data_IF_287692638795
#
_entry.id   IF_287692638795
#
_cell.length_a   1.000
_cell.length_b   1.000
_cell.length_c   1.000
_cell.angle_alpha   90.00
_cell.angle_beta   90.00
_cell.angle_gamma   90.00
#
_symmetry.space_group_name_H-M   'P 1'
#
loop_
_entity.id
_entity.type
_entity.pdbx_description
1 polymer ?
#
# COMPACT_ATOMS: atom_id res chain seq x y z
N UNK A 1 6.99 -17.97 61.26
CA UNK A 1 6.42 -16.86 60.78
C UNK A 1 6.79 -16.69 59.16
N UNK A 2 5.93 -17.00 58.90
CA UNK A 2 4.65 -15.86 57.58
C UNK A 2 5.58 -14.47 57.44
N UNK A 3 5.59 -14.63 55.79
CA UNK A 3 5.07 -13.60 55.11
C UNK A 3 5.29 -14.04 53.38
N UNK A 4 4.66 -14.86 53.07
CA UNK A 4 4.67 -14.42 51.73
C UNK A 4 3.78 -13.42 51.07
N UNK A 5 4.61 -12.61 50.37
CA UNK A 5 3.79 -11.50 49.75
C UNK A 5 3.23 -11.59 48.54
N UNK A 6 1.51 -11.83 49.09
CA UNK A 6 0.65 -11.74 48.08
C UNK A 6 0.98 -10.30 46.72
N UNK A 7 1.72 -10.41 45.86
CA UNK A 7 1.60 -10.01 44.85
C UNK A 7 0.62 -9.98 43.74
N UNK A 8 -0.82 -9.05 44.22
CA UNK A 8 -1.86 -8.79 43.62
C UNK A 8 -1.56 -9.09 41.88
N UNK A 9 -2.46 -10.21 41.47
CA UNK A 9 -2.86 -10.25 40.04
C UNK A 9 -3.55 -9.08 39.89
N UNK A 10 -3.42 -7.98 39.53
CA UNK A 10 -4.27 -7.02 39.00
C UNK A 10 -4.48 -7.41 37.28
N UNK A 11 -5.33 -8.07 37.21
CA UNK A 11 -5.53 -9.03 36.29
C UNK A 11 -7.21 -7.88 36.16
N UNK A 12 -6.80 -6.22 35.69
CA UNK A 12 -7.56 -5.51 34.68
C UNK A 12 -8.22 -6.38 33.19
N UNK A 13 -9.03 -6.65 33.55
CA UNK A 13 -9.81 -7.96 32.07
C UNK A 13 -9.41 -6.81 31.12
N UNK A 14 -8.50 -7.14 30.40
CA UNK A 14 -8.59 -6.85 28.85
C UNK A 14 -9.34 -7.59 28.14
N UNK A 15 -10.53 -7.48 27.84
CA UNK A 15 -11.23 -8.23 26.94
C UNK A 15 -10.85 -8.00 25.47
N UNK A 16 -10.76 -9.29 24.94
CA UNK A 16 -10.17 -9.95 23.64
C UNK A 16 -10.48 -8.46 22.87
N UNK A 17 -11.16 -7.41 22.63
CA UNK A 17 -11.44 -5.54 22.22
C UNK A 17 -10.20 -5.01 22.42
N UNK A 18 -9.60 -4.74 23.40
CA UNK A 18 -8.94 -4.14 24.62
C UNK A 18 -7.27 -4.43 23.62
N UNK A 19 -6.90 -5.89 23.43
CA UNK A 19 -5.60 -5.93 22.71
C UNK A 19 -5.62 -5.69 21.57
N UNK A 20 -6.79 -5.85 20.63
CA UNK A 20 -7.03 -5.56 19.20
C UNK A 20 -6.60 -3.99 19.31
N UNK A 21 -7.46 -3.69 20.22
CA UNK A 21 -7.17 -1.60 20.13
C UNK A 21 -5.69 -1.17 20.30
N UNK A 22 -5.07 -1.79 21.22
CA UNK A 22 -4.04 -1.59 21.45
C UNK A 22 -3.05 -2.10 20.41
N UNK A 23 -3.03 -3.24 19.82
CA UNK A 23 -2.47 -3.62 18.70
C UNK A 23 -2.45 -2.78 17.31
N UNK A 24 -3.94 -1.98 16.87
CA UNK A 24 -4.10 -1.30 15.90
C UNK A 24 -3.38 0.67 16.73
N UNK A 25 -3.41 0.61 17.34
CA UNK A 25 -2.70 1.88 17.77
C UNK A 25 -0.99 1.62 17.88
N UNK A 26 -0.05 0.31 18.25
CA UNK A 26 0.88 0.28 17.68
C UNK A 26 1.74 0.14 16.35
N UNK A 27 0.58 -0.27 15.46
CA UNK A 27 0.62 -0.68 13.82
C UNK A 27 0.99 1.08 13.63
N UNK A 28 -0.20 1.88 14.21
CA UNK A 28 0.00 3.60 13.26
C UNK A 28 0.86 4.01 14.04
N UNK A 29 1.69 3.68 14.92
CA UNK A 29 2.81 4.48 15.67
C UNK A 29 3.91 4.25 14.87
N UNK A 30 4.23 2.77 14.21
CA UNK A 30 5.05 2.34 13.74
C UNK A 30 5.87 2.81 12.38
N UNK A 31 6.46 3.80 12.57
CA UNK A 31 6.91 4.33 11.15
C UNK A 31 7.39 3.62 9.89
N UNK A 32 7.70 2.15 9.78
CA UNK A 32 8.26 1.81 8.86
C UNK A 32 6.60 0.76 8.72
N UNK A 33 5.80 0.57 8.96
CA UNK A 33 4.30 0.33 8.59
C UNK A 33 3.54 1.01 7.77
N UNK A 34 3.95 2.46 8.12
CA UNK A 34 3.29 3.89 7.97
C UNK A 34 3.85 3.79 6.44
N UNK A 35 5.59 4.00 6.48
CA UNK A 35 6.45 4.14 5.64
C UNK A 35 6.09 2.65 3.77
N UNK A 36 6.21 2.28 4.47
CA UNK A 36 5.69 0.69 3.83
C UNK A 36 4.05 0.82 2.84
N UNK A 37 3.40 1.62 3.62
CA UNK A 37 1.86 1.56 3.36
C UNK A 37 1.61 3.08 1.99
N UNK A 38 2.68 4.10 2.47
CA UNK A 38 2.55 5.36 1.44
C UNK A 38 3.46 4.69 0.26
N UNK A 39 4.53 4.08 0.79
CA UNK A 39 4.98 3.45 -0.81
C UNK A 39 4.53 3.11 -2.07
N UNK A 40 3.64 1.62 -1.02
CA UNK A 40 2.74 1.23 -1.75
C UNK A 40 1.71 1.69 -2.45
N UNK A 41 1.11 3.04 -2.16
CA UNK A 41 0.09 3.85 -2.73
C UNK A 41 0.98 4.61 -3.66
N UNK A 42 2.16 4.98 -3.14
CA UNK A 42 2.72 6.05 -4.30
C UNK A 42 3.35 5.38 -5.84
N UNK A 43 3.43 3.44 -5.68
CA UNK A 43 3.86 3.07 -6.69
C UNK A 43 2.55 2.56 -7.42
N UNK A 44 1.76 2.31 -6.40
CA UNK A 44 -0.09 2.28 -7.30
C UNK A 44 -0.11 3.38 -8.30
N UNK A 45 -0.07 4.65 -7.70
CA UNK A 45 -0.47 6.03 -8.04
C UNK A 45 0.40 6.35 -9.42
N UNK A 46 1.62 5.89 -9.66
CA UNK A 46 2.99 5.96 -10.55
C UNK A 46 2.33 4.90 -11.60
N UNK A 47 2.04 3.68 -11.62
CA UNK A 47 1.71 2.69 -12.60
C UNK A 47 0.37 2.95 -12.84
N UNK A 48 -0.55 3.30 -12.26
CA UNK A 48 -1.96 3.96 -12.71
C UNK A 48 -1.93 5.38 -13.66
N UNK A 49 -0.62 6.05 -13.34
CA UNK A 49 -1.00 7.31 -14.29
C UNK A 49 -0.06 7.29 -15.56
N UNK A 50 0.74 5.74 -15.62
CA UNK A 50 1.68 5.14 -16.42
C UNK A 50 0.81 4.61 -18.04
N UNK A 51 -0.54 4.08 -16.85
CA UNK A 51 -1.19 3.16 -17.56
C UNK A 51 -2.52 4.22 -18.44
N UNK A 52 -2.76 5.53 -17.56
CA UNK A 52 -3.50 6.67 -18.21
C UNK A 52 -2.95 7.60 -19.25
N UNK A 53 -1.66 7.45 -19.18
CA UNK A 53 -0.86 8.18 -19.94
C UNK A 53 -0.83 7.54 -21.26
N UNK A 54 -0.87 6.12 -21.36
CA UNK A 54 -0.93 5.22 -22.65
C UNK A 54 -2.35 4.73 -23.29
N UNK A 55 -3.33 4.92 -22.23
CA UNK A 55 -4.81 4.48 -22.47
C UNK A 55 -5.45 5.92 -23.25
N UNK A 56 -5.11 7.04 -22.83
CA UNK A 56 -5.82 8.29 -23.29
C UNK A 56 -4.62 9.52 -24.15
N UNK A 57 -4.87 9.58 -24.75
CA UNK A 57 -4.31 10.31 -25.98
C UNK A 57 -4.50 11.53 -25.50
N UNK A 58 -4.47 12.56 -24.47
CA UNK A 58 -5.08 13.43 -24.10
C UNK A 58 -4.99 14.59 -22.86
N UNK A 59 -4.61 15.70 -22.63
CA UNK A 59 -4.37 16.47 -21.41
C UNK A 59 -5.95 15.99 -20.09
N UNK A 60 -4.76 15.06 -19.03
CA UNK A 60 -5.28 14.56 -17.69
C UNK A 60 -7.09 15.39 -17.56
N UNK A 61 -7.45 16.59 -17.27
CA UNK A 61 -8.57 17.43 -17.22
C UNK A 61 -9.41 16.95 -18.14
N UNK A 62 -9.80 16.41 -19.77
CA UNK A 62 -10.19 15.71 -20.65
C UNK A 62 -10.34 14.18 -20.32
N UNK A 63 -9.87 13.34 -19.76
CA UNK A 63 -9.58 12.21 -19.62
C UNK A 63 -10.77 11.74 -18.35
N UNK A 64 -11.05 12.97 -17.72
CA UNK A 64 -12.17 12.21 -16.47
C UNK A 64 -12.98 12.13 -16.88
N UNK A 65 -14.00 12.52 -18.21
CA UNK A 65 -15.07 12.73 -19.04
C UNK A 65 -15.27 11.34 -19.00
N UNK A 66 -14.27 10.67 -19.22
CA UNK A 66 -14.44 8.91 -19.70
C UNK A 66 -14.83 8.12 -18.07
N UNK A 67 -15.51 7.00 -18.55
CA UNK A 67 -15.83 6.35 -17.75
C UNK A 67 -14.96 4.99 -17.04
N UNK A 68 -13.84 4.96 -18.43
CA UNK A 68 -13.31 3.82 -18.11
C UNK A 68 -11.84 4.95 -16.90
N UNK A 69 -11.67 5.33 -16.95
CA UNK A 69 -10.79 6.60 -15.75
C UNK A 69 -11.38 6.39 -14.63
N UNK A 70 -12.55 6.45 -14.21
CA UNK A 70 -13.57 6.26 -13.10
C UNK A 70 -13.42 4.41 -12.58
N UNK A 71 -13.56 3.77 -13.54
CA UNK A 71 -13.38 2.50 -13.16
C UNK A 71 -12.21 2.05 -12.84
N UNK A 72 -10.99 2.71 -13.46
CA UNK A 72 -9.42 2.65 -12.29
C UNK A 72 -9.19 3.06 -11.29
N UNK A 73 -10.17 4.33 -10.98
CA UNK A 73 -9.86 5.32 -9.87
C UNK A 73 -10.24 4.71 -9.30
N UNK A 74 -11.76 4.31 -9.05
CA UNK A 74 -12.45 4.07 -7.69
C UNK A 74 -11.88 3.00 -6.98
N UNK A 75 -11.29 1.78 -7.65
CA UNK A 75 -10.89 0.42 -6.61
C UNK A 75 -9.55 1.07 -6.59
N UNK A 76 -8.66 2.00 -6.55
CA UNK A 76 -7.44 2.21 -6.34
C UNK A 76 -7.63 3.51 -5.04
N UNK A 77 -8.68 4.42 -5.39
CA UNK A 77 -8.86 5.37 -3.63
C UNK A 77 -9.45 4.47 -3.08
N UNK A 78 -10.66 3.42 -3.16
CA UNK A 78 -10.39 2.73 -2.10
C UNK A 78 -9.73 1.89 -1.34
N UNK A 79 -8.97 1.31 -2.16
CA UNK A 79 -7.76 0.60 -1.80
C UNK A 79 -6.91 1.42 -0.79
N UNK A 80 -6.92 2.88 -1.20
CA UNK A 80 -5.92 2.72 -0.68
C UNK A 80 -6.40 3.58 1.13
N UNK A 81 -7.57 3.85 0.73
CA UNK A 81 -8.14 4.31 1.81
C UNK A 81 -8.46 2.98 3.00
N UNK A 82 -8.67 2.00 2.62
CA UNK A 82 -8.51 0.54 3.51
C UNK A 82 -7.09 0.80 3.69
N UNK A 83 -5.97 0.78 3.09
CA UNK A 83 -4.96 0.29 3.48
C UNK A 83 -4.32 1.48 4.60
N UNK A 84 -4.63 2.65 4.47
CA UNK A 84 -4.15 3.31 5.27
C UNK A 84 -5.23 3.56 6.99
N UNK A 85 -6.26 2.70 6.79
CA UNK A 85 -6.79 1.99 7.81
C UNK A 85 -6.33 0.65 8.42
N UNK A 86 -5.06 0.17 7.36
CA UNK A 86 -4.13 -0.88 7.79
C UNK A 86 -5.51 -2.23 7.60
N UNK A 87 -6.22 -2.47 6.92
CA UNK A 87 -7.45 -3.30 6.86
C UNK A 87 -6.38 -4.29 6.23
N UNK A 88 -6.60 -6.19 7.14
CA UNK A 88 -6.00 -7.32 6.88
C UNK A 88 -6.31 -7.41 5.53
N UNK A 89 -7.41 -7.27 4.48
CA UNK A 89 -7.66 -7.51 3.44
C UNK A 89 -6.61 -6.50 2.13
N UNK A 90 -6.60 -5.07 2.79
CA UNK A 90 -5.98 -4.15 2.07
C UNK A 90 -4.10 -4.96 2.34
N UNK A 91 -3.64 -4.85 3.30
CA UNK A 91 -2.36 -5.58 3.49
C UNK A 91 -1.74 -6.81 3.17
N UNK A 92 -2.56 -7.51 2.32
CA UNK A 92 -2.90 -8.55 1.30
C UNK A 92 -2.27 -8.28 0.02
N UNK A 93 -3.23 -7.22 -0.24
CA UNK A 93 -3.33 -6.78 -1.73
C UNK A 93 -2.03 -6.14 -1.88
N UNK A 94 -1.49 -5.40 -0.92
CA UNK A 94 -0.41 -4.56 -0.65
C UNK A 94 1.04 -5.17 -1.26
N UNK A 95 0.99 -6.63 -0.77
CA UNK A 95 2.48 -7.34 -0.90
C UNK A 95 2.38 -7.94 -2.59
N UNK A 96 1.53 -8.05 -3.46
CA UNK A 96 0.82 -7.86 -4.58
C UNK A 96 1.35 -6.65 -4.96
N UNK A 97 1.00 -5.52 -4.86
CA UNK A 97 1.03 -4.65 -5.46
C UNK A 97 2.50 -4.62 -5.58
N UNK A 98 3.66 -4.26 -5.05
CA UNK A 98 4.69 -4.30 -4.83
C UNK A 98 5.44 -4.83 -5.89
N UNK A 99 4.82 -6.03 -6.59
CA UNK A 99 5.30 -6.51 -8.00
C UNK A 99 4.52 -6.48 -9.41
N UNK A 100 3.52 -6.04 -9.26
CA UNK A 100 2.15 -5.35 -10.22
C UNK A 100 1.95 -4.45 -10.77
N UNK A 101 2.77 -3.41 -9.51
CA UNK A 101 3.20 -1.73 -9.94
C UNK A 101 4.16 -1.82 -11.05
N UNK A 102 4.84 -2.42 -10.52
CA UNK A 102 6.49 -2.99 -11.95
C UNK A 102 6.29 -2.94 -12.82
N UNK A 103 5.48 -4.24 -12.53
CA UNK A 103 5.28 -5.33 -14.02
C UNK A 103 4.34 -4.37 -15.06
N UNK A 104 3.09 -3.81 -14.55
CA UNK A 104 2.02 -2.96 -15.22
C UNK A 104 2.51 -2.00 -15.61
N UNK A 105 4.07 -0.83 -15.25
CA UNK A 105 4.61 0.17 -15.27
C UNK A 105 5.40 -0.15 -16.53
N UNK A 106 6.02 -1.13 -16.46
CA UNK A 106 7.21 -1.70 -17.41
C UNK A 106 6.63 -2.29 -18.94
N UNK A 107 5.34 -2.68 -19.00
CA UNK A 107 4.34 -3.30 -20.12
C UNK A 107 4.27 -1.40 -20.30
N UNK A 108 3.70 -0.44 -19.93
CA UNK A 108 3.32 0.41 -20.65
C UNK A 108 4.88 1.47 -20.95
N UNK A 109 5.72 1.04 -20.52
CA UNK A 109 7.37 1.68 -20.77
C UNK A 109 7.63 1.15 -22.80
N UNK A 110 7.02 -0.23 -22.49
CA UNK A 110 7.75 -1.09 -24.00
C UNK A 110 6.44 -0.58 -24.95
N UNK A 111 5.50 -0.36 -24.38
CA UNK A 111 3.99 0.29 -25.55
C UNK A 111 4.38 1.62 -25.60
N UNK A 112 5.45 2.62 -25.00
CA UNK A 112 5.57 3.93 -25.53
C UNK A 112 6.56 4.17 -26.71
N UNK A 113 7.50 3.04 -26.62
CA UNK A 113 8.56 2.95 -27.53
C UNK A 113 7.85 2.79 -28.90
N UNK A 114 7.13 1.96 -29.34
CA UNK A 114 6.29 1.72 -30.26
C UNK A 114 5.33 2.50 -30.97
N UNK A 115 4.67 3.55 -29.58
CA UNK A 115 3.54 4.04 -30.29
C UNK A 115 4.23 6.53 -30.59
N UNK A 116 5.37 6.54 -29.50
CA UNK A 116 5.87 7.65 -29.89
C UNK A 116 6.99 8.09 -29.05
N UNK A 117 8.58 7.85 -30.47
CA UNK A 117 9.69 8.22 -29.72
C UNK A 117 10.18 9.27 -28.68
N UNK A 118 9.16 10.20 -29.40
CA UNK A 118 9.88 12.08 -28.13
C UNK A 118 8.94 11.64 -27.12
N UNK A 119 8.72 11.07 -26.52
CA UNK A 119 7.50 10.84 -25.29
C UNK A 119 8.02 9.70 -24.00
N UNK A 120 9.08 9.05 -24.45
CA UNK A 120 9.78 8.20 -23.27
C UNK A 120 9.54 8.51 -21.87
N UNK A 121 10.33 9.86 -21.75
CA UNK A 121 10.81 10.97 -20.72
C UNK A 121 9.71 10.03 -19.35
N UNK A 122 8.44 10.96 -19.86
CA UNK A 122 7.25 10.53 -18.75
C UNK A 122 6.99 9.16 -18.45
N UNK A 123 6.79 8.14 -19.48
CA UNK A 123 6.60 6.76 -18.51
C UNK A 123 7.89 6.25 -18.17
N UNK A 124 9.27 6.53 -18.45
CA UNK A 124 10.69 6.06 -17.82
C UNK A 124 10.51 6.42 -16.49
N UNK A 125 9.93 8.25 -16.08
CA UNK A 125 10.27 8.10 -14.80
C UNK A 125 8.70 7.55 -13.79
N UNK A 126 7.90 7.50 -14.30
CA UNK A 126 6.74 6.59 -13.68
C UNK A 126 6.85 5.37 -13.49
N UNK A 127 7.66 4.79 -14.01
CA UNK A 127 7.83 3.65 -14.05
C UNK A 127 9.49 3.49 -13.16
N UNK A 128 10.52 4.29 -13.39
CA UNK A 128 11.20 4.13 -12.20
C UNK A 128 10.87 4.53 -10.67
N UNK A 129 9.55 5.74 -10.62
CA UNK A 129 9.05 5.86 -8.85
C UNK A 129 8.44 4.13 -9.02
N UNK A 130 7.68 4.15 -9.36
CA UNK A 130 7.09 2.72 -9.26
C UNK A 130 7.99 1.76 -8.86
N UNK A 131 8.82 1.47 -9.57
CA UNK A 131 10.40 0.46 -8.70
C UNK A 131 10.77 0.77 -7.38
N UNK A 132 11.39 2.11 -7.61
CA UNK A 132 11.71 2.72 -6.20
C UNK A 132 10.96 2.71 -5.32
N UNK A 133 9.85 3.32 -5.50
CA UNK A 133 8.98 2.58 -4.20
C UNK A 133 8.44 1.59 -3.48
N UNK A 134 8.16 0.87 -5.03
CA UNK A 134 8.22 -0.84 -4.47
C UNK A 134 9.29 -1.01 -4.32
N UNK A 135 10.54 -1.28 -4.02
CA UNK A 135 11.89 -1.45 -3.38
C UNK A 135 11.57 -0.88 -1.98
N UNK A 136 11.80 0.54 -1.98
CA UNK A 136 11.11 0.98 -0.84
C UNK A 136 10.35 0.57 0.53
N UNK A 137 9.33 0.50 -0.19
CA UNK A 137 8.33 -0.08 0.15
C UNK A 137 8.42 -1.72 0.69
N UNK A 138 8.46 -2.52 -0.57
CA UNK A 138 9.13 -4.11 0.42
C UNK A 138 10.06 -4.22 1.67
N UNK A 139 11.40 -3.20 1.37
CA UNK A 139 12.32 -2.98 2.28
C UNK A 139 11.44 -2.32 3.79
N UNK A 140 10.96 -1.84 4.06
CA UNK A 140 10.49 -1.24 4.85
C UNK A 140 9.08 -2.59 5.52
N UNK A 141 8.30 -2.52 4.32
CA UNK A 141 7.45 -4.20 5.33
C UNK A 141 8.21 -4.91 5.33
N UNK A 142 9.30 -5.74 4.86
CA UNK A 142 10.24 -6.58 5.42
C UNK A 142 10.64 -6.68 7.08
N UNK A 143 10.87 -5.04 7.30
CA UNK A 143 11.58 -4.77 8.53
C UNK A 143 10.26 -4.50 9.46
N UNK A 144 9.22 -3.86 9.28
CA UNK A 144 7.74 -3.59 9.64
C UNK A 144 7.17 -4.78 10.53
N UNK A 145 5.92 -4.27 11.85
CA UNK A 145 5.55 -5.39 12.58
C UNK A 145 4.62 -5.80 11.84
N UNK A 146 4.00 -5.40 10.54
CA UNK A 146 3.22 -5.84 9.17
C UNK A 146 3.10 -7.39 8.99
N UNK A 147 4.82 -7.26 8.97
CA UNK A 147 5.11 -8.84 8.28
C UNK A 147 5.61 -9.66 9.53
N UNK A 148 5.99 -9.23 10.90
CA UNK A 148 5.89 -9.88 12.02
C UNK A 148 4.71 -10.98 12.53
N UNK A 149 3.54 -9.61 12.73
CA UNK A 149 2.15 -9.74 13.10
C UNK A 149 1.26 -10.81 12.91
N UNK A 150 1.82 -10.60 10.86
CA UNK A 150 0.51 -10.72 10.32
C UNK A 150 -1.01 -10.67 9.92
N UNK A 151 -1.48 -10.92 8.90
CA UNK A 151 -2.65 -10.17 9.23
C UNK A 151 -3.64 -11.73 9.35
N UNK A 152 -2.77 -13.09 9.88
CA UNK A 152 -3.64 -14.21 10.74
C UNK A 152 -4.02 -13.58 12.12
N UNK A 153 -3.55 -13.07 12.84
CA UNK A 153 -3.85 -12.22 13.91
C UNK A 153 -5.00 -11.02 13.96
N UNK A 154 -5.78 -10.49 12.63
CA UNK A 154 -6.41 -9.49 12.43
C UNK A 154 -7.36 -10.21 11.94
N UNK A 155 -7.56 -11.66 11.92
CA UNK A 155 -8.82 -12.54 11.54
C UNK A 155 -9.51 -13.37 12.66
N UNK A 156 -9.40 -12.83 13.89
CA UNK A 156 -9.98 -13.60 15.43
C UNK A 156 -10.32 -12.22 15.94
#
# INVERSE_FOLDING_TARGET
MRRRSAAKHNSKGGGPGDTALDHWQRLRKDRLSNAAAIAAVLSMVAALLSWLNVLFTGPLPQTRGNPLYWALMIPCAWWASDLTRFRPGAVIVMRFMFIMAPLLASITLLQSEDTRPDSILAPAILFALACTMATVGALCYRRSLLRREGPSRLRR
#
